data_IF_614078661332
#
_entry.id   IF_614078661332
#
_cell.length_a   1.000
_cell.length_b   1.000
_cell.length_c   1.000
_cell.angle_alpha   90.00
_cell.angle_beta   90.00
_cell.angle_gamma   90.00
#
_symmetry.space_group_name_H-M   'P 1'
#
loop_
_entity.id
_entity.type
_entity.pdbx_description
1 polymer ?
#
# COMPACT_ATOMS: atom_id res chain seq x y z
N UNK A 1 7.57 -36.50 37.27
CA UNK A 1 6.42 -35.80 37.13
C UNK A 1 6.92 -34.75 35.88
N UNK A 2 5.91 -34.55 34.81
CA UNK A 2 6.31 -33.47 33.50
C UNK A 2 6.43 -33.68 32.59
N UNK A 3 6.38 -34.54 31.85
CA UNK A 3 6.58 -34.76 30.29
C UNK A 3 5.59 -34.54 29.43
N UNK A 4 4.55 -34.63 30.12
CA UNK A 4 2.84 -34.31 29.71
C UNK A 4 2.35 -32.98 29.23
N UNK A 5 3.22 -31.89 30.06
CA UNK A 5 2.91 -30.55 29.61
C UNK A 5 3.39 -30.20 28.76
N UNK A 6 4.65 -30.61 27.89
CA UNK A 6 5.45 -29.81 27.04
C UNK A 6 4.76 -30.04 25.62
N UNK A 7 4.80 -31.72 25.68
CA UNK A 7 4.22 -32.21 24.44
C UNK A 7 2.73 -31.16 24.24
N UNK A 8 2.20 -30.86 24.68
CA UNK A 8 0.44 -30.05 24.84
C UNK A 8 0.81 -28.84 24.48
N UNK A 9 1.89 -28.71 24.63
CA UNK A 9 2.01 -26.59 24.33
C UNK A 9 2.78 -26.41 22.84
N UNK A 10 3.77 -27.85 22.82
CA UNK A 10 4.09 -27.87 21.23
C UNK A 10 2.97 -28.00 20.70
N UNK A 11 2.14 -28.77 20.96
CA UNK A 11 0.86 -29.46 20.23
C UNK A 11 -0.14 -28.08 19.69
N UNK A 12 -0.39 -27.30 20.25
CA UNK A 12 -0.93 -26.35 20.26
C UNK A 12 -0.31 -25.11 19.86
N UNK A 13 1.04 -24.74 19.75
CA UNK A 13 1.71 -24.00 18.88
C UNK A 13 1.74 -24.45 17.46
N UNK A 14 1.98 -25.69 17.21
CA UNK A 14 1.79 -26.56 15.51
C UNK A 14 0.55 -25.64 14.82
N UNK A 15 -0.47 -26.43 15.91
CA UNK A 15 -1.92 -26.18 15.66
C UNK A 15 -2.19 -24.67 14.97
N UNK A 16 -1.80 -23.78 15.99
CA UNK A 16 -1.73 -22.28 15.48
C UNK A 16 -1.17 -22.08 14.37
N UNK A 17 0.08 -22.37 14.39
CA UNK A 17 1.16 -21.80 13.26
C UNK A 17 0.35 -22.18 11.83
N UNK A 18 -0.06 -23.97 12.10
CA UNK A 18 -0.82 -24.65 10.97
C UNK A 18 -2.14 -23.58 10.24
N UNK A 19 -3.23 -23.25 11.65
CA UNK A 19 -4.22 -22.62 10.95
C UNK A 19 -4.02 -20.98 10.50
N UNK A 20 -2.88 -20.30 11.23
CA UNK A 20 -2.36 -19.00 10.87
C UNK A 20 -1.83 -19.02 9.41
N UNK A 21 -1.17 -20.05 8.95
CA UNK A 21 -0.65 -20.48 7.34
C UNK A 21 -1.95 -20.23 6.12
N UNK A 22 -2.94 -21.49 6.77
CA UNK A 22 -4.24 -21.94 5.75
C UNK A 22 -4.81 -20.44 5.88
N UNK A 23 -5.10 -19.66 6.97
CA UNK A 23 -5.99 -18.44 6.43
C UNK A 23 -4.76 -17.45 5.71
N UNK A 24 -3.91 -17.07 6.04
CA UNK A 24 -3.01 -16.06 4.97
C UNK A 24 -2.87 -17.19 3.41
N UNK A 25 -2.80 -18.21 3.00
CA UNK A 25 -2.71 -19.05 1.67
C UNK A 25 -4.61 -18.15 1.19
N UNK A 26 -5.91 -18.94 2.31
CA UNK A 26 -6.79 -18.21 1.26
C UNK A 26 -7.58 -17.09 1.39
N UNK A 27 -6.81 -16.24 1.40
CA UNK A 27 -6.99 -14.35 1.49
C UNK A 27 -5.82 -14.74 0.08
N UNK A 28 -5.26 -14.77 -0.14
CA UNK A 28 -4.41 -14.69 -0.88
C UNK A 28 -5.00 -15.56 -2.47
N UNK A 29 -5.41 -16.34 -2.48
CA UNK A 29 -6.19 -17.27 -3.32
C UNK A 29 -7.59 -16.48 -3.80
N UNK A 30 -7.72 -15.37 -2.96
CA UNK A 30 -9.12 -14.72 -4.16
C UNK A 30 -8.66 -13.71 -5.01
N UNK A 31 -7.59 -13.00 -4.87
CA UNK A 31 -6.47 -12.41 -5.81
C UNK A 31 -6.95 -12.90 -7.38
N UNK A 32 -7.29 -12.58 -8.42
CA UNK A 32 -6.89 -12.73 -9.69
C UNK A 32 -5.57 -13.10 -9.91
N UNK A 33 -4.74 -13.31 -10.99
CA UNK A 33 -3.74 -13.41 -11.82
C UNK A 33 -4.09 -12.31 -13.36
N UNK A 34 -3.86 -11.54 -12.97
CA UNK A 34 -3.83 -10.77 -14.29
C UNK A 34 -2.63 -10.09 -14.56
N UNK A 35 -2.99 -9.01 -15.83
CA UNK A 35 -2.01 -8.90 -16.57
C UNK A 35 -2.24 -7.59 -17.30
N UNK A 36 -1.88 -6.46 -17.61
CA UNK A 36 -2.22 -5.04 -18.33
C UNK A 36 -0.74 -5.14 -19.21
N UNK A 37 -1.32 -4.74 -20.70
CA UNK A 37 -0.45 -4.39 -21.60
C UNK A 37 -1.12 -3.41 -22.73
N UNK A 38 0.15 -1.89 -22.76
CA UNK A 38 -0.41 -0.92 -23.19
C UNK A 38 -0.07 -1.00 -24.65
N UNK A 39 -0.02 -0.16 -25.62
CA UNK A 39 -0.16 -0.38 -27.07
C UNK A 39 1.29 -0.24 -27.44
N UNK A 40 2.10 0.24 -26.86
CA UNK A 40 3.34 -0.43 -26.97
C UNK A 40 4.06 -1.27 -26.94
N UNK A 41 3.35 -2.56 -26.01
CA UNK A 41 3.48 -3.63 -25.70
C UNK A 41 4.61 -4.09 -24.14
N UNK A 42 4.42 -2.87 -23.55
CA UNK A 42 4.95 -2.46 -22.48
C UNK A 42 3.82 -2.93 -21.78
N UNK A 43 4.17 -4.06 -20.27
CA UNK A 43 3.20 -5.44 -19.27
C UNK A 43 3.63 -4.56 -17.77
N UNK A 44 2.53 -4.78 -17.54
CA UNK A 44 2.63 -4.92 -15.77
C UNK A 44 2.09 -5.89 -15.36
N UNK A 45 2.23 -7.07 -14.88
CA UNK A 45 1.60 -7.96 -13.67
C UNK A 45 0.75 -7.39 -12.59
N UNK A 46 -0.46 -8.17 -12.50
CA UNK A 46 -1.28 -7.57 -11.71
C UNK A 46 -2.27 -8.64 -10.52
N UNK A 47 -2.01 -8.48 -9.44
CA UNK A 47 -3.45 -9.08 -8.78
C UNK A 47 -4.36 -8.69 -8.76
N UNK A 48 -5.83 -8.72 -8.67
CA UNK A 48 -7.06 -8.05 -8.46
C UNK A 48 -8.04 -8.90 -7.59
N UNK A 49 -8.04 -8.13 -6.26
CA UNK A 49 -9.57 -8.68 -5.31
C UNK A 49 -10.76 -7.69 -5.90
N UNK A 50 -11.48 -8.81 -5.98
CA UNK A 50 -13.20 -8.58 -6.47
C UNK A 50 -14.06 -8.21 -5.09
N UNK A 51 -14.36 -7.22 -4.59
CA UNK A 51 -15.80 -7.64 -3.89
C UNK A 51 -17.07 -8.50 -4.30
N UNK A 52 -17.88 -8.65 -3.03
CA UNK A 52 -18.95 -9.80 -4.03
C UNK A 52 -19.92 -7.91 -4.46
N UNK A 53 -19.77 -7.94 -5.66
CA UNK A 53 -20.41 -6.88 -6.34
C UNK A 53 -21.55 -7.25 -7.29
N UNK A 54 -22.49 -6.08 -7.04
CA UNK A 54 -23.11 -6.34 -8.54
C UNK A 54 -23.04 -4.77 -9.47
N UNK A 55 -23.51 -4.66 -10.64
CA UNK A 55 -23.00 -3.76 -11.39
C UNK A 55 -24.02 -2.29 -10.73
N UNK A 56 -25.14 -2.63 -9.98
CA UNK A 56 -25.86 -1.58 -9.57
C UNK A 56 -24.99 -0.65 -8.67
N UNK A 57 -23.93 -1.12 -7.65
CA UNK A 57 -23.77 -0.33 -6.59
C UNK A 57 -21.72 -0.35 -6.81
N UNK A 58 -21.64 1.21 -6.82
CA UNK A 58 -19.65 1.74 -7.12
C UNK A 58 -18.98 0.97 -5.59
N UNK A 59 -17.89 0.78 -5.67
CA UNK A 59 -17.10 0.19 -4.97
C UNK A 59 -16.03 0.96 -4.90
N UNK A 60 -15.04 1.40 -3.59
CA UNK A 60 -13.93 1.70 -3.68
C UNK A 60 -12.94 0.85 -4.46
N UNK A 61 -11.50 1.66 -4.51
CA UNK A 61 -10.86 1.03 -5.64
C UNK A 61 -9.19 1.38 -4.06
N UNK A 62 -8.54 0.17 -3.94
CA UNK A 62 -7.20 0.25 -2.70
C UNK A 62 -6.18 0.03 -4.24
N UNK A 63 -5.37 0.99 -3.85
CA UNK A 63 -4.45 0.49 -5.00
C UNK A 63 -3.13 0.17 -3.80
N UNK A 64 -2.43 -0.86 -3.75
CA UNK A 64 -1.25 -1.01 -2.79
C UNK A 64 0.04 -1.54 -3.68
N UNK A 65 0.89 -0.69 -3.17
CA UNK A 65 2.48 -0.82 -3.80
C UNK A 65 3.38 -1.82 -2.96
N UNK A 66 3.45 -2.50 -2.90
CA UNK A 66 4.79 -3.62 -2.46
C UNK A 66 6.25 -2.80 -2.63
N UNK A 67 6.84 -3.34 -1.32
CA UNK A 67 8.20 -3.00 -1.38
C UNK A 67 9.37 -3.31 -2.35
N UNK A 68 10.54 -3.31 -1.94
CA UNK A 68 11.55 -4.17 -2.99
C UNK A 68 12.12 -4.93 -3.03
N UNK A 69 11.34 -6.17 -1.91
CA UNK A 69 11.61 -7.10 -1.92
C UNK A 69 10.68 -8.38 -2.75
N UNK A 70 10.00 -7.47 -3.02
CA UNK A 70 8.66 -8.05 -3.91
C UNK A 70 8.92 -7.79 -5.43
N UNK A 71 9.80 -7.33 -5.79
CA UNK A 71 9.97 -6.92 -7.14
C UNK A 71 10.08 -8.27 -7.99
N UNK A 72 9.38 -8.57 -9.74
CA UNK A 72 9.34 -9.34 -10.29
C UNK A 72 8.80 -9.42 -11.13
N UNK A 73 8.06 -10.62 -11.48
CA UNK A 73 7.69 -11.02 -12.47
C UNK A 73 6.11 -12.33 -12.72
N UNK A 74 6.98 -12.72 -11.76
CA UNK A 74 6.08 -14.05 -11.22
C UNK A 74 4.55 -14.11 -10.28
N UNK A 75 4.42 -12.30 -10.77
CA UNK A 75 2.53 -12.05 -10.30
C UNK A 75 2.58 -12.88 -8.88
N UNK A 76 3.13 -13.27 -8.03
CA UNK A 76 2.93 -13.36 -6.60
C UNK A 76 3.61 -13.01 -5.73
N UNK A 77 4.95 -12.26 -5.32
CA UNK A 77 5.55 -11.71 -4.42
C UNK A 77 4.88 -10.38 -4.05
N UNK A 78 4.14 -10.02 -4.53
CA UNK A 78 3.43 -8.82 -4.75
C UNK A 78 2.45 -8.88 -3.11
N UNK A 79 2.04 -10.34 -3.22
CA UNK A 79 1.00 -10.31 -1.84
C UNK A 79 1.44 -10.34 -0.76
N UNK A 80 2.75 -10.94 -0.47
CA UNK A 80 3.31 -11.30 0.75
C UNK A 80 3.23 -10.30 2.17
N UNK A 81 3.27 -9.22 1.57
CA UNK A 81 2.79 -8.18 3.18
C UNK A 81 1.93 -7.30 2.87
N UNK A 82 1.03 -7.27 3.73
CA UNK A 82 -0.16 -6.27 4.03
C UNK A 82 -1.35 -6.66 3.66
N UNK A 83 -1.27 -6.91 2.16
CA UNK A 83 -2.35 -6.04 0.90
C UNK A 83 -3.31 -7.61 1.77
N UNK A 84 -2.78 -8.84 1.73
CA UNK A 84 -3.80 -9.90 1.81
C UNK A 84 -4.94 -9.48 3.42
N UNK A 85 -4.59 -8.72 4.19
CA UNK A 85 -5.46 -8.10 4.76
C UNK A 85 -6.67 -7.32 4.91
N UNK A 86 -6.79 -6.76 3.66
CA UNK A 86 -8.06 -6.57 2.90
C UNK A 86 -8.75 -7.53 2.12
N UNK A 87 -8.18 -8.85 1.69
CA UNK A 87 -9.10 -10.08 1.35
C UNK A 87 -9.35 -10.75 3.26
N UNK A 88 -9.11 -10.45 3.89
CA UNK A 88 -9.98 -11.15 4.94
C UNK A 88 -11.63 -11.21 5.22
N UNK A 89 -11.87 -12.14 5.83
CA UNK A 89 -13.64 -12.35 5.65
C UNK A 89 -14.33 -10.73 6.47
N UNK A 90 -13.32 -10.72 7.31
CA UNK A 90 -13.65 -9.01 8.04
C UNK A 90 -13.76 -8.01 7.48
N UNK A 91 -12.72 -7.70 6.64
CA UNK A 91 -12.74 -6.43 6.00
C UNK A 91 -13.37 -6.38 4.46
N UNK A 92 -13.57 -7.37 3.70
CA UNK A 92 -14.68 -7.64 2.66
C UNK A 92 -15.64 -7.49 3.12
N UNK A 93 -16.44 -8.03 4.50
CA UNK A 93 -17.58 -7.95 4.69
C UNK A 93 -17.77 -6.01 4.70
N UNK A 94 -16.89 -5.88 6.13
CA UNK A 94 -16.99 -4.10 6.36
C UNK A 94 -16.48 -3.17 5.22
N UNK A 95 -15.61 -3.33 4.86
CA UNK A 95 -15.17 -2.37 3.42
C UNK A 95 -14.95 -3.13 2.08
N UNK A 96 -16.06 -3.71 1.53
CA UNK A 96 -16.47 -4.59 0.20
C UNK A 96 -15.49 -3.33 -0.84
N UNK A 97 -14.73 -3.57 -1.34
CA UNK A 97 -13.81 -2.73 -1.72
C UNK A 97 -13.04 -3.90 -3.21
N UNK A 98 -12.38 -3.31 -4.46
CA UNK A 98 -11.25 -3.12 -5.42
C UNK A 98 -10.15 -3.10 -4.59
N UNK A 99 -9.33 -4.79 -5.03
CA UNK A 99 -7.61 -4.31 -4.84
C UNK A 99 -6.43 -4.52 -5.40
N UNK A 100 -6.22 -3.58 -5.82
CA UNK A 100 -5.68 -4.10 -7.08
C UNK A 100 -3.69 -3.68 -6.52
N UNK A 101 -3.30 -5.02 -6.90
CA UNK A 101 -2.13 -5.64 -5.89
C UNK A 101 -0.81 -5.25 -7.36
N UNK A 102 -0.30 -4.29 -8.20
CA UNK A 102 0.61 -4.91 -9.47
C UNK A 102 1.89 -4.87 -8.49
N UNK A 103 2.52 -5.53 -9.87
CA UNK A 103 4.23 -6.33 -9.52
C UNK A 103 4.74 -5.20 -10.34
N UNK A 104 5.91 -4.66 -9.26
CA UNK A 104 7.55 -4.11 -10.09
C UNK A 104 8.25 -4.93 -10.63
N UNK A 105 8.88 -4.15 -11.76
CA UNK A 105 9.62 -5.39 -12.34
C UNK A 105 11.04 -5.35 -11.43
N UNK A 106 12.26 -6.47 -11.71
CA UNK A 106 13.30 -6.10 -10.68
C UNK A 106 14.10 -4.88 -10.91
N UNK A 107 14.20 -4.59 -11.85
CA UNK A 107 15.31 -3.29 -12.68
C UNK A 107 14.63 -1.65 -12.72
N UNK A 108 13.27 -1.98 -11.72
CA UNK A 108 12.42 -1.04 -11.65
C UNK A 108 12.05 -0.39 -10.23
N UNK A 109 11.78 0.54 -9.94
CA UNK A 109 11.04 1.51 -9.39
C UNK A 109 9.35 1.97 -9.11
N UNK A 110 8.95 1.95 -8.32
CA UNK A 110 7.63 3.11 -8.17
C UNK A 110 7.69 3.94 -8.23
N UNK A 111 8.40 5.03 -7.49
CA UNK A 111 8.82 6.18 -7.48
C UNK A 111 10.07 6.62 -8.52
N UNK A 112 9.98 7.85 -8.88
CA UNK A 112 11.25 8.25 -9.43
C UNK A 112 12.10 9.81 -8.80
N UNK A 113 12.31 9.58 -8.31
CA UNK A 113 13.03 10.58 -6.69
C UNK A 113 14.32 10.74 -7.13
N UNK A 114 15.29 11.89 -7.41
CA UNK A 114 16.65 11.97 -7.34
C UNK A 114 17.04 12.40 -5.89
N UNK A 115 17.99 12.19 -5.43
CA UNK A 115 18.52 12.66 -4.02
C UNK A 115 18.86 14.11 -4.23
N UNK A 116 18.57 15.32 -3.45
CA UNK A 116 18.76 16.41 -3.20
C UNK A 116 19.85 16.64 -2.57
N UNK A 117 20.59 17.99 -2.61
CA UNK A 117 21.73 18.36 -1.84
C UNK A 117 22.32 18.27 -0.69
N UNK A 118 21.00 17.71 0.28
CA UNK A 118 21.03 17.76 1.25
C UNK A 118 20.62 16.09 2.27
N UNK A 119 21.04 15.10 1.57
CA UNK A 119 21.02 13.81 2.04
C UNK A 119 19.73 13.02 2.25
N UNK A 120 18.63 14.28 2.65
CA UNK A 120 17.43 13.40 3.10
C UNK A 120 16.06 14.57 2.04
N UNK A 121 16.71 15.24 1.40
CA UNK A 121 15.35 15.58 0.80
C UNK A 121 15.17 15.10 -1.17
N UNK A 122 14.46 14.97 -0.50
CA UNK A 122 14.15 13.85 -2.38
C UNK A 122 13.26 15.13 -3.27
N UNK A 123 13.95 15.04 -4.55
CA UNK A 123 13.19 15.65 -5.41
C UNK A 123 12.33 14.81 -6.78
N UNK A 124 11.08 14.65 -6.88
CA UNK A 124 10.67 14.32 -7.60
C UNK A 124 10.90 14.34 -8.78
N UNK A 125 11.64 14.00 -9.76
CA UNK A 125 11.85 13.77 -11.44
C UNK A 125 10.52 14.16 -12.24
N UNK A 126 10.45 14.81 -13.25
CA UNK A 126 9.60 15.52 -14.50
C UNK A 126 8.69 14.44 -15.00
N UNK A 127 9.09 13.25 -15.03
CA UNK A 127 8.89 11.79 -15.80
C UNK A 127 8.35 11.06 -14.75
N UNK A 128 7.41 10.08 -14.82
CA UNK A 128 6.99 9.21 -13.38
C UNK A 128 7.91 8.33 -14.29
N UNK A 129 8.31 6.96 -13.33
CA UNK A 129 9.03 5.90 -13.30
C UNK A 129 7.83 5.00 -14.53
N UNK A 130 8.82 3.89 -15.10
CA UNK A 130 7.63 3.26 -16.04
C UNK A 130 6.58 2.18 -15.45
N UNK A 131 6.97 2.05 -14.16
CA UNK A 131 5.80 1.50 -13.84
C UNK A 131 4.96 2.20 -12.97
N UNK A 132 5.04 3.04 -12.65
CA UNK A 132 3.98 4.31 -12.11
C UNK A 132 3.20 4.91 -13.22
N UNK A 133 3.76 4.91 -14.46
CA UNK A 133 3.08 4.92 -16.01
C UNK A 133 1.95 3.83 -16.40
N UNK A 134 2.45 3.07 -15.76
CA UNK A 134 1.53 1.52 -16.81
C UNK A 134 0.51 1.83 -15.62
N UNK A 135 0.92 1.46 -14.30
CA UNK A 135 -0.06 1.54 -12.97
C UNK A 135 -1.33 2.62 -13.59
N UNK A 136 -1.04 4.19 -13.91
CA UNK A 136 -1.98 5.35 -13.86
C UNK A 136 -2.82 4.96 -14.75
N UNK A 137 -2.21 4.06 -16.01
CA UNK A 137 -3.16 3.79 -16.93
C UNK A 137 -3.96 2.26 -17.12
N UNK A 138 -3.77 1.77 -16.05
CA UNK A 138 -4.14 0.24 -15.47
C UNK A 138 -5.28 0.77 -14.47
N UNK A 139 -4.82 2.03 -13.54
CA UNK A 139 -6.26 2.58 -13.39
C UNK A 139 -7.67 3.16 -13.72
N UNK A 140 -6.97 3.68 -14.84
CA UNK A 140 -7.70 4.03 -15.76
C UNK A 140 -8.36 3.21 -16.53
N UNK A 141 -8.00 1.78 -16.70
CA UNK A 141 -8.73 0.67 -17.53
C UNK A 141 -9.61 0.54 -16.63
N UNK A 142 -8.85 0.23 -14.87
CA UNK A 142 -9.95 -0.22 -14.13
C UNK A 142 -10.96 0.33 -13.68
N UNK A 143 -10.83 1.75 -13.80
CA UNK A 143 -12.31 2.54 -13.54
C UNK A 143 -13.39 2.46 -14.83
N UNK A 144 -12.69 1.80 -15.75
CA UNK A 144 -13.83 1.85 -17.10
C UNK A 144 -14.08 1.10 -17.05
N UNK A 145 -13.38 -0.54 -16.55
CA UNK A 145 -14.15 -1.56 -16.86
C UNK A 145 -14.74 -2.37 -15.53
N UNK A 146 -14.63 -1.35 -14.41
CA UNK A 146 -15.35 -2.00 -13.13
C UNK A 146 -16.34 -1.07 -12.47
N UNK A 147 -17.65 -1.48 -11.25
CA UNK A 147 -18.01 -0.50 -10.95
C UNK A 147 -17.24 0.22 -10.10
N UNK A 148 -16.55 1.06 -9.88
CA UNK A 148 -15.38 1.79 -9.41
C UNK A 148 -16.16 3.15 -8.55
N UNK A 149 -16.24 3.36 -7.42
CA UNK A 149 -16.60 4.99 -7.12
C UNK A 149 -15.34 5.80 -7.06
N UNK A 150 -15.12 6.43 -8.30
CA UNK A 150 -13.91 7.49 -8.13
C UNK A 150 -13.79 8.39 -7.04
N UNK A 151 -14.67 8.50 -6.57
CA UNK A 151 -14.35 9.82 -5.23
C UNK A 151 -14.22 8.56 -3.84
N UNK A 152 -13.70 7.61 -4.13
CA UNK A 152 -13.34 6.35 -3.49
C UNK A 152 -11.73 5.64 -4.13
N UNK A 153 -11.25 6.86 -4.19
CA UNK A 153 -9.00 5.29 -4.93
C UNK A 153 -8.48 6.19 -3.81
N UNK A 154 -8.14 4.83 -3.18
CA UNK A 154 -7.13 4.91 -2.32
C UNK A 154 -5.68 4.27 -2.56
N UNK A 155 -5.09 4.80 -2.43
CA UNK A 155 -3.36 4.19 -2.42
C UNK A 155 -2.99 3.86 -1.14
N UNK A 156 -1.90 3.04 -0.94
CA UNK A 156 -0.85 2.55 -0.38
C UNK A 156 -0.09 1.90 -0.65
N UNK A 157 1.09 1.74 0.28
CA UNK A 157 2.46 1.03 0.34
C UNK A 157 3.74 1.17 0.69
N UNK A 158 4.46 -0.12 1.34
CA UNK A 158 4.68 -0.37 2.11
C UNK A 158 6.67 -0.05 1.78
N UNK A 159 7.52 0.58 2.17
CA UNK A 159 9.05 0.72 1.90
C UNK A 159 8.91 1.30 0.95
N UNK A 160 9.62 0.97 -0.47
CA UNK A 160 9.44 1.43 -2.07
C UNK A 160 7.93 2.14 -1.91
N UNK A 161 7.19 0.85 -2.01
CA UNK A 161 6.07 1.44 -2.18
C UNK A 161 5.42 2.50 -1.32
N UNK A 162 5.53 2.82 -0.17
CA UNK A 162 5.73 3.93 0.22
C UNK A 162 6.08 5.20 0.16
N UNK A 163 7.92 5.31 -0.99
CA UNK A 163 7.90 6.42 -1.58
C UNK A 163 6.83 6.47 -2.61
N UNK A 164 6.67 5.28 -3.21
CA UNK A 164 5.89 5.20 -4.86
C UNK A 164 4.39 5.84 -4.25
N UNK A 165 3.90 5.51 -2.89
CA UNK A 165 2.60 6.24 -2.78
C UNK A 165 2.88 7.53 -2.87
N UNK A 166 3.05 8.85 -2.13
CA UNK A 166 4.03 10.00 -1.92
C UNK A 166 4.24 9.99 -3.56
N UNK A 167 5.27 9.45 -4.21
CA UNK A 167 5.10 10.01 -5.90
C UNK A 167 4.06 10.26 -6.37
N UNK A 168 2.96 8.96 -6.07
CA UNK A 168 1.94 8.94 -7.11
C UNK A 168 1.03 9.98 -6.80
N UNK A 169 0.72 10.63 -5.63
CA UNK A 169 -0.22 11.80 -4.65
C UNK A 169 0.55 13.16 -5.37
N UNK A 170 1.44 12.89 -5.09
CA UNK A 170 2.18 14.13 -5.72
C UNK A 170 2.47 14.76 -7.30
N UNK A 171 2.37 13.40 -8.01
CA UNK A 171 2.23 13.74 -9.34
C UNK A 171 0.66 13.60 -9.85
N UNK A 172 -0.44 13.46 -9.10
CA UNK A 172 -1.73 13.17 -9.45
C UNK A 172 -2.64 13.49 -8.24
N UNK A 173 -2.41 14.60 -7.68
CA UNK A 173 -2.74 15.04 -6.77
C UNK A 173 -4.30 14.91 -6.38
N UNK A 174 -5.39 14.93 -7.56
CA UNK A 174 -7.11 14.79 -7.96
C UNK A 174 -6.99 13.87 -7.74
N UNK A 175 -6.28 12.50 -7.88
CA UNK A 175 -6.42 10.95 -8.50
C UNK A 175 -7.15 10.06 -7.19
N UNK A 176 -6.49 10.73 -6.39
CA UNK A 176 -6.61 9.89 -4.81
C UNK A 176 -7.39 10.78 -3.72
N UNK A 177 -8.25 9.90 -3.18
CA UNK A 177 -9.57 10.38 -1.95
C UNK A 177 -8.44 10.18 -0.44
N UNK A 178 -7.39 9.65 -0.11
CA UNK A 178 -6.80 9.32 0.49
C UNK A 178 -5.24 8.55 0.37
N UNK A 179 -4.28 8.75 1.74
CA UNK A 179 -3.12 7.87 0.95
C UNK A 179 -2.35 7.51 2.22
N UNK A 180 -1.66 6.44 2.40
CA UNK A 180 -1.04 5.50 3.42
C UNK A 180 -0.18 5.16 3.15
N UNK A 181 1.07 6.23 2.91
CA UNK A 181 2.32 5.94 3.06
C UNK A 181 3.44 5.09 3.79
N UNK A 182 3.28 3.87 4.11
CA UNK A 182 4.52 3.16 4.92
C UNK A 182 5.55 2.90 5.15
N UNK A 183 6.39 3.60 5.82
CA UNK A 183 7.89 3.65 5.70
C UNK A 183 8.72 4.51 4.54
N UNK A 184 8.06 5.21 4.68
CA UNK A 184 8.57 6.17 2.66
C UNK A 184 8.54 7.30 3.07
N UNK A 185 8.85 8.46 1.95
CA UNK A 185 9.05 9.84 2.30
C UNK A 185 8.58 10.48 0.35
N UNK A 186 8.40 12.19 0.64
CA UNK A 186 8.54 12.58 -0.90
C UNK A 186 9.00 13.49 -0.70
N UNK A 187 8.55 14.21 -1.33
CA UNK A 187 9.47 16.09 -1.88
C UNK A 187 8.29 17.08 -1.34
N UNK A 188 9.38 17.37 -0.02
CA UNK A 188 8.90 18.90 0.67
C UNK A 188 8.07 19.37 0.26
N UNK A 189 8.84 19.97 -0.49
CA UNK A 189 8.42 21.50 -1.51
C UNK A 189 7.02 21.02 -2.24
N UNK A 190 6.36 19.88 -2.68
CA UNK A 190 5.09 19.71 -3.03
C UNK A 190 4.01 19.63 -1.68
N UNK A 191 4.35 19.34 -1.15
CA UNK A 191 2.85 19.30 0.35
C UNK A 191 2.34 20.04 0.10
N UNK A 192 2.19 21.62 -0.63
CA UNK A 192 1.05 22.34 -0.75
C UNK A 192 -0.20 21.51 -1.36
N UNK A 193 0.74 20.94 -2.67
CA UNK A 193 0.09 20.58 -3.97
C UNK A 193 -1.21 19.39 -3.04
N UNK A 194 -0.71 18.43 -2.34
CA UNK A 194 -0.90 17.31 -1.71
C UNK A 194 -2.25 17.48 -0.30
N UNK A 195 -1.98 18.69 0.04
CA UNK A 195 -2.96 19.15 1.39
C UNK A 195 -3.93 18.81 1.67
N UNK A 196 -4.42 18.81 0.30
CA UNK A 196 -6.14 18.21 0.23
C UNK A 196 -6.58 16.94 0.21
N UNK A 197 -5.17 16.07 0.16
CA UNK A 197 -5.68 14.67 0.49
C UNK A 197 -5.65 14.51 1.65
N UNK A 198 -6.31 13.70 2.57
CA UNK A 198 -6.25 12.90 3.92
C UNK A 198 -5.65 11.79 3.65
N UNK A 199 -4.13 12.34 4.26
CA UNK A 199 -2.81 11.52 4.62
C UNK A 199 -2.55 10.43 5.77
N UNK A 200 -2.34 9.25 5.97
CA UNK A 200 -2.11 8.63 7.32
C UNK A 200 -0.82 8.37 6.98
N UNK A 201 0.73 8.75 7.57
CA UNK A 201 1.55 7.99 7.40
C UNK A 201 1.89 7.19 8.75
N UNK A 202 2.49 6.18 8.36
CA UNK A 202 3.09 5.02 9.01
C UNK A 202 4.34 4.65 9.12
N UNK A 203 5.73 4.89 10.58
CA UNK A 203 6.61 4.34 10.25
C UNK A 203 7.17 3.27 11.93
N UNK A 204 8.12 2.62 11.50
CA UNK A 204 8.66 2.36 12.79
C UNK A 204 9.76 2.66 13.68
N UNK A 205 9.65 3.22 14.88
CA UNK A 205 10.58 3.96 15.57
C UNK A 205 11.76 3.86 15.28
N UNK A 206 12.25 2.63 15.28
CA UNK A 206 13.55 1.83 15.14
C UNK A 206 13.95 1.69 13.33
N UNK A 207 13.49 1.65 13.05
CA UNK A 207 13.54 1.08 11.01
C UNK A 207 15.02 2.12 10.41
N UNK A 208 16.12 1.29 10.65
CA UNK A 208 17.31 1.00 10.07
C UNK A 208 17.23 1.17 8.72
N UNK A 209 16.12 0.36 7.91
CA UNK A 209 16.80 0.07 6.48
C UNK A 209 15.92 1.43 5.65
N UNK A 210 15.16 2.41 5.99
CA UNK A 210 14.45 3.56 5.89
C UNK A 210 14.36 4.58 7.12
N UNK A 211 14.89 5.65 6.90
CA UNK A 211 14.77 6.69 8.20
C UNK A 211 13.65 7.13 8.15
N UNK A 212 13.07 7.18 9.63
CA UNK A 212 12.23 7.48 9.84
C UNK A 212 11.82 8.78 9.76
N UNK A 213 12.98 9.68 9.91
CA UNK A 213 13.49 10.97 9.15
C UNK A 213 12.42 11.92 7.62
N UNK A 214 12.26 10.39 6.74
CA UNK A 214 11.51 10.94 5.85
C UNK A 214 9.91 10.79 5.81
N UNK A 215 9.52 10.41 6.62
CA UNK A 215 8.15 10.26 7.34
C UNK A 215 8.18 11.46 8.04
N UNK A 216 8.81 12.11 8.70
CA UNK A 216 8.61 13.01 9.88
C UNK A 216 8.97 14.25 9.00
N UNK A 217 9.78 14.72 8.19
CA UNK A 217 9.91 15.90 7.24
C UNK A 217 8.45 16.32 6.36
N UNK A 218 8.03 15.16 5.78
CA UNK A 218 6.75 14.88 5.25
C UNK A 218 5.62 15.62 6.11
N UNK A 219 5.65 15.01 7.15
CA UNK A 219 4.71 15.55 8.17
C UNK A 219 4.65 17.31 8.56
N UNK A 220 6.10 17.64 8.99
CA UNK A 220 6.00 18.81 8.93
C UNK A 220 5.47 19.61 7.65
N UNK A 221 6.12 19.46 6.52
CA UNK A 221 6.19 20.39 5.32
C UNK A 221 4.33 20.16 5.12
N UNK A 222 3.74 19.01 5.26
CA UNK A 222 2.70 19.07 5.12
C UNK A 222 1.53 19.66 6.07
N UNK A 223 1.80 19.93 7.21
CA UNK A 223 1.40 20.48 8.18
C UNK A 223 2.04 22.22 7.97
N UNK A 224 2.43 22.39 7.68
CA UNK A 224 3.12 23.63 7.25
C UNK A 224 2.71 24.10 5.85
N UNK A 225 1.83 23.01 5.01
CA UNK A 225 1.28 23.74 4.01
C UNK A 225 -0.15 24.14 4.15
N UNK A 226 -0.40 23.67 5.73
CA UNK A 226 -2.29 24.03 6.00
C UNK A 226 -2.66 22.36 6.04
N UNK A 227 -2.49 21.38 6.19
CA UNK A 227 -2.79 19.95 5.75
C UNK A 227 -2.81 19.38 7.22
N UNK A 228 -3.77 18.52 7.86
CA UNK A 228 -4.24 17.74 8.93
C UNK A 228 -3.43 15.99 8.36
N UNK A 229 -2.33 15.75 8.20
CA UNK A 229 -2.18 14.36 8.31
C UNK A 229 -1.86 14.07 9.53
N UNK A 230 -2.04 12.71 9.74
CA UNK A 230 -2.12 11.48 10.76
C UNK A 230 -0.68 11.00 10.67
N UNK A 231 -0.11 10.69 11.72
CA UNK A 231 1.10 10.00 11.80
C UNK A 231 1.12 8.77 13.06
N UNK A 232 1.23 7.55 12.75
CA UNK A 232 1.24 6.97 13.65
C UNK A 232 2.65 6.21 13.69
N UNK A 233 3.52 6.31 14.63
CA UNK A 233 4.92 5.79 14.80
C UNK A 233 4.83 4.50 15.95
N UNK A 234 5.07 3.53 15.44
CA UNK A 234 5.64 1.98 16.25
C UNK A 234 6.92 2.54 17.04
N UNK A 235 7.19 2.65 18.43
CA UNK A 235 8.21 3.60 19.01
C UNK A 235 9.31 2.22 18.75
N UNK A 236 8.97 0.84 19.01
CA UNK A 236 9.94 -0.27 19.63
C UNK A 236 9.99 -1.12 18.12
N UNK A 237 9.63 -0.51 16.96
CA UNK A 237 9.29 -1.35 15.86
C UNK A 237 10.11 -0.45 14.28
N UNK A 238 10.68 -2.18 13.95
CA UNK A 238 11.96 -1.53 13.00
C UNK A 238 11.20 -1.60 11.81
N UNK A 239 11.78 -2.16 10.64
CA UNK A 239 11.45 -1.46 8.76
C UNK A 239 9.88 -2.22 8.70
N UNK A 240 9.19 -3.51 9.63
CA UNK A 240 8.69 -4.23 8.86
C UNK A 240 7.18 -3.51 10.08
N UNK A 241 7.50 -2.32 10.01
CA UNK A 241 6.10 -1.73 11.19
C UNK A 241 4.54 -2.10 10.07
N UNK A 242 4.78 -2.49 8.96
CA UNK A 242 3.29 -2.37 7.95
C UNK A 242 2.57 -3.77 8.41
N UNK A 243 2.98 -4.88 9.42
CA UNK A 243 2.65 -5.59 9.70
C UNK A 243 1.93 -5.25 10.91
N UNK A 244 1.99 -4.38 11.95
CA UNK A 244 1.04 -3.35 12.90
C UNK A 244 -0.04 -2.72 11.98
N UNK A 245 0.69 -1.96 11.28
CA UNK A 245 -0.53 -1.28 10.24
C UNK A 245 -1.82 -2.09 9.58
N UNK A 246 -1.02 -2.63 8.95
CA UNK A 246 -2.30 -3.20 8.21
C UNK A 246 -2.74 -4.58 8.64
N UNK A 247 -2.83 -4.58 10.49
CA UNK A 247 -3.33 -5.51 11.26
C UNK A 247 -4.40 -4.55 12.15
N UNK A 248 -4.02 -2.98 11.97
CA UNK A 248 -4.99 -2.35 12.99
C UNK A 248 -6.10 -2.16 12.03
N UNK A 249 -7.39 -2.40 12.96
CA UNK A 249 -8.82 -1.55 12.24
C UNK A 249 -9.18 -0.25 12.44
N UNK A 250 -8.25 0.58 13.12
CA UNK A 250 -8.39 1.74 13.03
C UNK A 250 -8.18 2.40 11.76
N UNK A 251 -7.19 1.91 10.78
CA UNK A 251 -6.18 2.49 10.27
C UNK A 251 -7.81 2.19 8.76
N UNK A 252 -8.03 0.30 8.79
CA UNK A 252 -9.21 0.32 7.78
C UNK A 252 -10.64 1.52 8.03
N UNK A 253 -10.84 1.50 9.20
CA UNK A 253 -11.89 2.59 9.77
C UNK A 253 -11.46 3.80 8.97
N UNK A 254 -10.22 3.98 9.09
CA UNK A 254 -10.15 5.66 8.72
C UNK A 254 -9.91 5.77 7.31
N UNK A 255 -9.00 4.57 6.61
CA UNK A 255 -9.14 5.05 5.38
C UNK A 255 -10.30 4.50 4.50
N UNK A 256 -11.39 3.51 4.85
CA UNK A 256 -12.69 4.08 4.11
C UNK A 256 -13.47 4.55 4.21
N UNK A 257 -13.60 5.47 5.23
CA UNK A 257 -14.26 6.67 5.62
C UNK A 257 -13.93 7.83 4.28
N UNK A 258 -12.55 7.97 4.14
CA UNK A 258 -12.51 9.05 3.47
C UNK A 258 -12.67 8.96 2.20
N UNK A 259 -12.94 10.28 1.28
CA UNK A 259 -14.13 10.68 0.17
C UNK A 259 -13.39 12.32 -0.48
N UNK A 260 -13.20 12.27 -1.69
CA UNK A 260 -13.50 13.26 -2.68
C UNK A 260 -14.29 14.45 -2.60
#
# INVERSE_FOLDING_TARGET
MNFNKLSSAKMILTLLCVVLIQTASGQVSRFSVEKYSNEKGETLHYRLLYPDYNTVRKHPLVVFLHGSGERGTDNEAQLKWGVANFASDENMKLYPSFVLAPQCPLDSDWSNFSDGKEGQTLLLQKTPSKPMALLMALIEETVKKYPIDTNRIYITGVSMGGFGTFDAIERYPNLFAAAVPVCGGGETFLASTTKHIPILVVHGGEDVAVDPAFSLTMIQALTKAGAHPGYTQYPEVGHFSWLMAYSDSLLMEWLFRQRK
#
